data_IF_681889843119
#
_entry.id   IF_681889843119
#
_cell.length_a   1.000
_cell.length_b   1.000
_cell.length_c   1.000
_cell.angle_alpha   90.00
_cell.angle_beta   90.00
_cell.angle_gamma   90.00
#
_symmetry.space_group_name_H-M   'P 1'
#
loop_
_entity.id
_entity.type
_entity.pdbx_description
1 polymer ?
#
# COMPACT_ATOMS: atom_id res chain seq x y z
N UNK A 1 10.96 -7.32 30.30
CA UNK A 1 9.70 -8.24 29.26
C UNK A 1 11.07 -8.88 28.52
N UNK A 2 10.75 -10.35 28.09
CA UNK A 2 12.18 -10.50 26.63
C UNK A 2 11.37 -12.10 26.14
N UNK A 3 11.64 -11.65 24.73
CA UNK A 3 10.64 -13.08 24.24
C UNK A 3 9.09 -12.36 24.42
N UNK A 4 8.11 -13.49 25.00
CA UNK A 4 7.21 -12.97 24.72
C UNK A 4 6.33 -13.16 26.29
N UNK A 5 7.52 -13.38 27.17
CA UNK A 5 7.09 -13.34 28.91
C UNK A 5 7.89 -11.70 29.87
N UNK A 6 6.74 -11.77 30.62
CA UNK A 6 7.60 -10.82 31.87
C UNK A 6 8.38 -11.39 32.97
N UNK A 7 9.12 -10.71 33.82
CA UNK A 7 10.00 -11.42 34.43
C UNK A 7 8.86 -11.00 36.25
N UNK A 8 8.51 -11.83 36.09
CA UNK A 8 7.50 -11.68 37.44
C UNK A 8 8.14 -11.48 38.39
N UNK A 9 9.49 -11.58 39.02
CA UNK A 9 10.25 -11.08 39.91
C UNK A 9 10.71 -9.29 40.04
N UNK A 10 10.70 -9.14 38.77
CA UNK A 10 10.46 -7.10 38.15
C UNK A 10 8.81 -6.59 38.47
N UNK A 11 8.23 -7.56 37.50
CA UNK A 11 7.00 -7.39 37.75
C UNK A 11 6.06 -8.20 38.18
N UNK A 12 5.87 -8.24 39.54
CA UNK A 12 4.75 -8.96 40.20
C UNK A 12 3.69 -8.44 39.94
N UNK A 13 3.48 -7.32 40.05
CA UNK A 13 2.11 -6.44 39.49
C UNK A 13 1.93 -4.94 38.51
N UNK A 14 0.97 -5.04 38.00
CA UNK A 14 0.83 -3.78 36.51
C UNK A 14 1.76 -2.34 37.13
N UNK A 15 1.46 -1.83 38.36
CA UNK A 15 1.68 -0.66 38.94
C UNK A 15 3.14 -0.80 39.49
N UNK A 16 3.75 -1.92 40.20
CA UNK A 16 5.24 -2.04 40.62
C UNK A 16 5.93 -2.16 39.32
N UNK A 17 5.58 -2.81 38.24
CA UNK A 17 6.33 -3.40 37.03
C UNK A 17 6.15 -2.03 36.27
N UNK A 18 5.53 -1.18 36.24
CA UNK A 18 5.68 0.21 35.52
C UNK A 18 6.52 1.13 36.20
N UNK A 19 6.51 1.15 37.48
CA UNK A 19 7.40 1.92 38.01
C UNK A 19 8.35 1.86 38.29
N UNK A 20 8.63 0.13 38.08
CA UNK A 20 10.41 -0.35 37.95
C UNK A 20 11.06 -0.51 36.51
N UNK A 21 10.03 -0.39 35.68
CA UNK A 21 10.44 -0.41 34.33
C UNK A 21 10.56 0.75 33.16
N UNK A 22 11.16 1.01 32.24
CA UNK A 22 11.66 2.07 31.60
C UNK A 22 11.24 1.42 30.19
N UNK A 23 10.62 2.49 29.50
CA UNK A 23 10.97 2.38 27.82
C UNK A 23 12.19 3.48 27.43
N UNK A 24 12.31 2.49 26.49
CA UNK A 24 14.38 3.62 26.02
C UNK A 24 13.89 3.64 24.72
N UNK A 25 14.94 4.68 24.01
CA UNK A 25 14.82 5.30 22.61
C UNK A 25 15.16 3.96 21.64
N UNK A 26 14.53 4.86 20.78
CA UNK A 26 14.18 3.50 19.29
C UNK A 26 15.58 3.87 18.31
N UNK A 27 16.32 2.86 17.62
CA UNK A 27 17.23 2.96 16.60
C UNK A 27 16.45 2.43 15.36
N UNK A 28 15.48 3.26 15.01
CA UNK A 28 14.62 3.31 14.18
C UNK A 28 15.21 2.77 12.71
N UNK A 29 16.00 3.29 12.22
CA UNK A 29 16.86 2.73 10.81
C UNK A 29 17.47 1.37 11.20
N UNK A 30 18.41 1.16 12.00
CA UNK A 30 19.23 -0.51 12.34
C UNK A 30 18.37 -1.55 12.72
N UNK A 31 17.23 -1.30 13.59
CA UNK A 31 16.65 -2.20 14.25
C UNK A 31 15.24 -2.56 13.99
N UNK A 32 14.75 -0.93 13.74
CA UNK A 32 13.50 -1.32 13.09
C UNK A 32 13.17 -1.07 11.32
N UNK A 33 13.89 -1.13 10.62
CA UNK A 33 13.88 -0.44 9.19
C UNK A 33 13.30 0.49 8.96
N UNK A 34 13.01 1.57 9.99
CA UNK A 34 12.22 2.42 9.52
C UNK A 34 12.99 3.54 9.38
N UNK A 35 12.57 4.67 8.00
CA UNK A 35 13.56 6.02 7.26
C UNK A 35 12.51 6.78 7.02
N UNK A 36 12.64 7.90 7.18
CA UNK A 36 12.29 9.35 6.28
C UNK A 36 13.37 10.20 5.56
N UNK A 37 12.95 10.84 4.75
CA UNK A 37 13.33 11.49 3.65
C UNK A 37 12.52 12.46 2.83
N UNK A 38 12.62 13.98 3.54
CA UNK A 38 11.38 14.78 3.08
C UNK A 38 10.49 14.49 3.60
N UNK A 39 9.09 14.14 3.18
CA UNK A 39 7.97 13.89 3.67
C UNK A 39 7.39 12.37 3.73
N UNK A 40 8.42 11.73 2.70
CA UNK A 40 8.42 10.10 2.86
C UNK A 40 8.71 9.74 3.96
N UNK A 41 7.93 8.46 4.40
CA UNK A 41 8.22 7.41 5.34
C UNK A 41 8.04 6.55 5.07
N UNK A 42 9.03 5.38 4.98
CA UNK A 42 9.31 4.06 4.97
C UNK A 42 9.52 2.96 5.91
N UNK A 43 8.91 2.20 6.03
CA UNK A 43 9.04 0.80 7.29
C UNK A 43 9.02 -0.31 6.06
N UNK A 44 10.09 -1.03 6.93
CA UNK A 44 10.36 -2.41 6.53
C UNK A 44 10.13 -3.52 7.13
N UNK A 45 8.95 -4.36 6.73
CA UNK A 45 8.08 -5.33 7.61
C UNK A 45 9.21 -6.51 8.38
N UNK A 46 10.57 -6.50 7.60
CA UNK A 46 11.54 -7.12 8.60
C UNK A 46 13.25 -6.65 8.58
N UNK A 47 13.35 -6.48 10.00
CA UNK A 47 14.40 -5.92 9.92
C UNK A 47 15.44 -7.18 10.86
N UNK A 48 16.67 -7.27 10.02
CA UNK A 48 17.65 -8.45 11.44
C UNK A 48 18.68 -7.34 11.55
N UNK A 49 18.72 -7.41 13.05
CA UNK A 49 19.81 -6.98 13.70
C UNK A 49 20.61 -8.17 14.80
N UNK A 50 20.43 -7.63 16.08
CA UNK A 50 21.22 -8.87 17.01
C UNK A 50 19.65 -8.93 17.59
N UNK A 51 18.49 -8.15 17.26
CA UNK A 51 17.50 -9.43 16.90
C UNK A 51 16.69 -8.94 15.73
N UNK A 52 15.71 -10.11 15.53
CA UNK A 52 14.82 -9.89 14.26
C UNK A 52 13.69 -8.95 14.42
N UNK A 53 13.59 -7.53 14.14
CA UNK A 53 12.00 -7.40 14.32
C UNK A 53 11.25 -7.69 13.10
N UNK A 54 9.89 -7.66 13.26
CA UNK A 54 8.67 -7.46 12.43
C UNK A 54 7.93 -6.71 12.33
N UNK A 55 7.79 -5.97 11.72
CA UNK A 55 6.93 -4.91 11.73
C UNK A 55 6.66 -3.77 11.90
N UNK A 56 6.10 -2.57 12.43
CA UNK A 56 6.15 -1.48 13.09
C UNK A 56 4.65 -0.59 12.78
N UNK A 57 5.05 -0.16 14.30
CA UNK A 57 3.37 1.22 14.51
C UNK A 57 3.97 2.30 14.78
N UNK A 58 3.94 3.56 13.81
CA UNK A 58 4.71 4.64 14.44
C UNK A 58 3.20 5.73 14.32
N UNK A 59 3.32 7.20 15.21
CA UNK A 59 2.82 8.15 14.94
C UNK A 59 3.36 9.45 14.21
N UNK A 60 2.45 10.30 13.68
CA UNK A 60 3.07 11.68 13.58
C UNK A 60 3.04 12.39 14.77
N UNK A 61 3.75 12.99 14.91
CA UNK A 61 4.61 13.77 16.19
C UNK A 61 4.12 15.19 15.71
N UNK A 62 3.41 16.36 16.52
CA UNK A 62 3.59 17.82 16.19
C UNK A 62 4.92 18.33 17.35
N UNK A 63 5.34 17.53 18.06
CA UNK A 63 6.34 17.98 18.87
C UNK A 63 7.02 16.52 19.64
N UNK A 64 8.18 16.86 20.59
CA UNK A 64 9.00 15.61 20.86
C UNK A 64 7.88 15.13 21.74
N UNK A 65 6.89 15.77 22.35
CA UNK A 65 5.94 15.12 23.36
C UNK A 65 4.61 15.32 22.96
N UNK A 66 4.55 15.60 22.02
CA UNK A 66 2.86 15.49 21.51
C UNK A 66 2.70 15.11 20.25
N UNK A 67 1.60 14.43 20.15
CA UNK A 67 1.36 13.41 18.55
C UNK A 67 0.79 14.47 17.61
N UNK A 68 0.37 14.80 16.54
CA UNK A 68 -0.31 15.52 15.73
C UNK A 68 -1.63 15.21 15.23
N UNK A 69 -2.29 15.97 16.18
CA UNK A 69 -3.94 15.46 16.02
C UNK A 69 -4.92 16.10 15.02
N UNK A 70 -5.56 15.21 14.58
CA UNK A 70 -6.19 15.90 13.47
C UNK A 70 -8.04 16.03 13.51
N UNK A 71 -8.97 16.80 12.99
CA UNK A 71 -9.93 17.06 13.03
C UNK A 71 -10.79 16.78 11.55
N UNK A 72 -10.75 15.71 11.48
CA UNK A 72 -11.20 15.17 9.98
C UNK A 72 -12.66 15.62 9.77
N UNK A 73 -13.75 16.06 10.28
CA UNK A 73 -15.07 16.18 10.05
C UNK A 73 -15.07 17.40 8.98
N UNK A 74 -15.96 17.60 7.76
CA UNK A 74 -15.81 18.14 6.71
C UNK A 74 -14.29 18.85 6.71
N UNK A 75 -13.06 17.96 6.21
CA UNK A 75 -12.33 17.83 5.56
C UNK A 75 -11.78 17.34 4.72
N UNK A 76 -10.78 17.30 4.12
CA UNK A 76 -9.83 16.08 3.75
C UNK A 76 -8.88 15.73 3.96
N UNK A 77 -8.14 14.51 3.92
CA UNK A 77 -6.88 13.84 3.84
C UNK A 77 -6.59 12.75 2.82
N UNK A 78 -5.34 13.33 2.23
CA UNK A 78 -4.70 12.87 1.39
C UNK A 78 -3.46 12.42 1.28
N UNK A 79 -2.67 11.14 1.04
CA UNK A 79 -1.79 10.95 1.37
C UNK A 79 -1.34 10.01 -0.14
N UNK A 80 0.11 10.04 -0.16
CA UNK A 80 0.74 8.54 -1.46
C UNK A 80 1.39 7.28 -0.93
N UNK A 81 1.04 6.63 -1.08
CA UNK A 81 1.31 5.36 -0.84
C UNK A 81 2.23 3.91 -1.93
N UNK A 82 3.10 3.65 -1.73
CA UNK A 82 3.73 2.66 -2.23
C UNK A 82 4.03 1.28 -1.86
N UNK A 83 3.07 0.48 -2.29
CA UNK A 83 3.10 -0.95 -1.73
C UNK A 83 3.79 -2.31 -3.23
N UNK A 84 4.43 -1.70 -3.77
CA UNK A 84 5.01 -1.94 -4.95
C UNK A 84 5.62 -3.46 -4.71
N UNK A 85 6.67 -3.50 -3.17
CA UNK A 85 7.30 -4.53 -2.58
C UNK A 85 6.51 -4.61 -0.68
N UNK A 86 5.53 -4.44 -0.81
CA UNK A 86 4.57 -5.20 0.51
C UNK A 86 4.38 -6.33 -0.63
N UNK A 87 4.64 -8.13 0.40
CA UNK A 87 4.39 -9.07 0.00
C UNK A 87 2.85 -9.26 -0.16
N UNK A 88 2.60 -10.65 -0.35
CA UNK A 88 1.14 -10.41 -0.34
C UNK A 88 0.63 -11.52 1.22
N UNK A 89 -0.03 -10.68 1.72
CA UNK A 89 -0.47 -11.24 3.11
C UNK A 89 0.17 -10.28 4.03
N UNK A 90 0.59 -9.57 3.70
CA UNK A 90 1.04 -7.99 4.58
C UNK A 90 0.37 -7.15 4.52
N UNK A 91 -0.17 -6.47 5.44
CA UNK A 91 -1.20 -5.10 5.68
C UNK A 91 -0.41 -3.62 5.58
N UNK A 92 -0.27 -3.34 4.89
CA UNK A 92 0.31 -1.31 5.02
C UNK A 92 -1.14 -1.09 5.34
N UNK A 93 -0.52 0.14 6.42
CA UNK A 93 -1.86 0.38 6.94
C UNK A 93 -1.67 2.00 7.51
N UNK A 94 -3.03 2.94 7.33
CA UNK A 94 -3.05 4.55 7.30
C UNK A 94 -4.11 4.70 8.18
N UNK A 95 -4.42 5.00 9.17
CA UNK A 95 -5.73 5.03 10.25
C UNK A 95 -5.54 5.89 11.27
N UNK A 96 -6.88 6.25 11.44
CA UNK A 96 -6.54 7.17 12.68
C UNK A 96 -7.02 6.48 14.07
N UNK A 97 -6.96 6.61 15.26
CA UNK A 97 -7.19 6.45 16.61
C UNK A 97 -7.36 7.60 17.56
N UNK A 98 -9.07 7.24 18.18
CA UNK A 98 -8.81 8.47 19.35
C UNK A 98 -7.92 8.40 20.28
N UNK A 99 -6.58 8.67 20.45
CA UNK A 99 -5.33 8.67 21.34
C UNK A 99 -5.73 9.88 22.27
N UNK A 100 -5.14 9.99 23.85
CA UNK A 100 -4.51 11.71 23.93
C UNK A 100 -3.23 11.94 23.22
N UNK A 101 -3.13 13.19 23.03
CA UNK A 101 -2.54 13.89 22.26
C UNK A 101 -0.74 13.85 23.23
N UNK A 102 -0.40 13.45 23.94
CA UNK A 102 0.45 13.44 25.15
C UNK A 102 0.49 11.95 25.40
N UNK A 103 -0.13 10.96 24.95
CA UNK A 103 -0.03 9.64 25.01
C UNK A 103 -0.47 9.44 26.64
N UNK A 104 -0.99 9.62 27.18
CA UNK A 104 -2.08 9.61 28.46
C UNK A 104 -1.03 10.19 29.72
N UNK A 105 -0.53 10.67 29.01
CA UNK A 105 1.03 11.63 30.31
C UNK A 105 0.03 12.23 31.21
N UNK A 106 -1.01 13.21 31.51
CA UNK A 106 -1.63 13.71 32.20
C UNK A 106 -2.40 13.13 32.72
N UNK A 107 -3.30 11.80 32.31
CA UNK A 107 -4.41 11.16 32.54
C UNK A 107 -3.72 9.78 33.66
N UNK A 108 -2.38 9.42 33.55
CA UNK A 108 -2.23 8.90 34.04
C UNK A 108 -1.23 8.45 34.87
N UNK A 109 -0.93 9.13 36.04
CA UNK A 109 0.18 9.70 36.98
C UNK A 109 1.41 8.54 36.94
N UNK A 110 1.21 6.95 36.49
CA UNK A 110 2.53 6.01 36.62
C UNK A 110 2.82 6.33 34.74
N UNK A 111 2.10 6.99 34.00
CA UNK A 111 2.74 7.23 33.00
C UNK A 111 3.56 7.70 32.69
N UNK A 112 5.08 7.79 32.70
CA UNK A 112 6.16 8.84 32.66
C UNK A 112 6.45 8.97 31.27
N UNK A 113 6.42 8.38 29.93
CA UNK A 113 6.54 8.59 28.94
C UNK A 113 6.14 8.87 28.24
N UNK A 114 4.93 8.97 27.95
CA UNK A 114 4.27 9.72 26.93
C UNK A 114 4.52 9.64 25.46
N UNK A 115 3.74 10.43 24.65
CA UNK A 115 3.78 10.79 23.24
C UNK A 115 5.40 10.10 22.98
N UNK A 116 6.10 10.56 23.65
CA UNK A 116 7.37 11.06 22.66
C UNK A 116 8.23 9.27 22.93
N UNK A 117 7.71 8.40 23.65
CA UNK A 117 8.05 6.89 23.66
C UNK A 117 6.58 6.29 22.91
N UNK A 118 5.68 6.99 22.29
CA UNK A 118 4.53 5.54 21.69
C UNK A 118 3.57 5.54 22.77
N UNK A 119 3.29 6.14 23.69
CA UNK A 119 2.36 5.74 24.96
C UNK A 119 0.99 5.83 24.25
N UNK A 120 0.27 4.90 25.33
CA UNK A 120 -1.22 5.23 25.23
C UNK A 120 -2.10 4.91 23.71
N UNK A 121 -1.60 3.81 23.04
CA UNK A 121 -2.57 3.11 22.16
C UNK A 121 -3.40 2.20 22.44
N UNK A 122 -4.64 2.51 21.51
CA UNK A 122 -6.29 2.33 21.76
C UNK A 122 -6.62 2.31 20.03
N UNK A 123 -7.53 0.84 19.94
CA UNK A 123 -8.05 0.78 18.82
C UNK A 123 -9.55 0.49 19.14
N UNK A 124 -10.18 -0.20 17.70
CA UNK A 124 -11.72 -0.60 18.11
C UNK A 124 -11.76 -1.93 18.01
N UNK A 125 -10.51 -3.00 18.45
CA UNK A 125 -10.79 -4.18 18.91
C UNK A 125 -10.65 -4.60 20.17
N UNK A 126 -10.10 -3.14 21.00
CA UNK A 126 -9.58 -3.23 22.36
C UNK A 126 -8.53 -4.20 22.72
N UNK A 127 -7.26 -4.25 21.81
CA UNK A 127 -6.39 -5.05 22.36
C UNK A 127 -5.26 -4.97 23.18
N UNK A 128 -5.21 -6.79 23.56
CA UNK A 128 -4.80 -6.83 25.36
C UNK A 128 -3.51 -7.29 24.66
N UNK A 129 -2.71 -7.14 23.83
CA UNK A 129 -1.09 -7.22 23.40
C UNK A 129 -0.57 -6.21 24.07
N UNK A 130 -1.01 -5.15 23.93
CA UNK A 130 -0.59 -3.64 24.62
C UNK A 130 0.14 -3.93 25.66
N UNK A 131 1.70 -4.11 26.09
CA UNK A 131 2.33 -3.83 27.00
C UNK A 131 2.05 -3.05 28.37
N UNK A 132 1.63 -2.35 28.40
CA UNK A 132 1.71 -0.85 29.41
C UNK A 132 0.16 -0.18 29.02
N UNK A 133 -0.55 -0.22 29.80
CA UNK A 133 -2.27 0.60 29.15
C UNK A 133 -2.16 1.80 31.06
N UNK A 134 -2.80 2.51 30.65
CA UNK A 134 -3.29 3.45 31.87
C UNK A 134 -2.41 3.50 32.49
N UNK A 135 -0.84 3.38 32.10
CA UNK A 135 0.47 3.50 33.47
C UNK A 135 0.36 2.54 34.42
N UNK A 136 -0.27 1.29 34.08
CA UNK A 136 0.33 0.10 33.98
C UNK A 136 1.22 -0.75 33.66
N UNK A 137 1.64 -1.43 34.07
CA UNK A 137 1.88 -2.88 32.95
C UNK A 137 1.41 -3.85 32.61
N UNK A 138 0.60 -4.14 31.78
CA UNK A 138 -0.48 -5.35 31.33
C UNK A 138 0.12 -6.86 31.80
N UNK A 139 1.16 -6.78 32.94
CA UNK A 139 1.83 -8.16 33.01
C UNK A 139 0.83 -9.06 34.07
N UNK A 140 -0.43 -9.07 34.76
CA UNK A 140 -1.22 -9.83 35.12
C UNK A 140 -2.03 -10.23 34.29
N UNK A 141 -2.11 -11.88 34.36
CA UNK A 141 -2.86 -12.80 33.39
C UNK A 141 -1.70 -13.12 32.04
N UNK A 142 -0.74 -12.68 32.14
CA UNK A 142 -0.31 -12.11 30.42
C UNK A 142 0.12 -13.50 30.22
N UNK A 143 -0.51 -14.09 29.13
CA UNK A 143 -0.73 -15.43 28.18
C UNK A 143 0.05 -15.23 27.13
N UNK A 144 1.02 -16.33 26.90
CA UNK A 144 2.45 -15.63 25.94
C UNK A 144 1.48 -16.55 24.63
N UNK A 145 1.88 -16.28 23.16
CA UNK A 145 1.21 -16.15 22.53
C UNK A 145 1.92 -17.80 21.35
N UNK A 146 0.97 -18.38 21.59
CA UNK A 146 1.37 -19.99 20.48
C UNK A 146 2.52 -19.73 19.29
N UNK A 147 1.99 -18.37 18.33
CA UNK A 147 2.40 -17.98 17.17
C UNK A 147 3.43 -17.08 16.75
N UNK A 148 3.06 -16.09 18.25
CA UNK A 148 4.34 -14.79 17.75
C UNK A 148 5.17 -14.72 19.34
N UNK A 149 6.73 -15.24 19.02
CA UNK A 149 7.67 -15.58 19.75
C UNK A 149 7.46 -14.37 20.88
N UNK A 150 6.95 -13.16 20.26
CA UNK A 150 7.29 -11.09 21.01
C UNK A 150 5.94 -10.75 21.24
N UNK A 151 4.84 -11.54 21.07
CA UNK A 151 3.74 -11.14 21.28
C UNK A 151 2.58 -12.35 22.81
N UNK A 152 1.77 -11.86 23.19
CA UNK A 152 1.32 -12.33 24.50
C UNK A 152 -0.28 -11.70 24.40
N UNK A 153 -0.87 -11.47 25.13
CA UNK A 153 -2.35 -10.68 25.92
C UNK A 153 -2.11 -11.10 27.26
N UNK A 154 -2.50 -9.81 28.12
CA UNK A 154 -2.48 -9.48 29.25
C UNK A 154 -4.25 -9.13 29.34
N UNK A 155 -4.83 -8.97 30.95
CA UNK A 155 -5.85 -8.75 31.22
C UNK A 155 -6.03 -7.87 31.23
N UNK A 156 -5.85 -6.71 30.99
CA UNK A 156 -6.11 -5.65 29.92
C UNK A 156 -6.54 -5.11 28.61
N UNK A 157 -7.13 -4.38 27.90
CA UNK A 157 -6.96 -4.06 26.65
C UNK A 157 -7.08 -2.73 26.33
N UNK A 158 -7.04 -1.97 25.55
CA UNK A 158 -7.12 -0.71 25.25
C UNK A 158 -8.06 -0.19 23.99
N UNK A 159 -9.10 0.17 23.89
CA UNK A 159 -10.33 0.74 23.38
C UNK A 159 -10.43 1.97 23.13
N UNK A 160 -10.29 2.29 21.57
CA UNK A 160 -11.33 3.67 21.10
C UNK A 160 -11.84 3.55 19.79
N UNK A 161 -12.16 4.91 19.66
CA UNK A 161 -12.96 4.94 18.22
C UNK A 161 -11.45 4.50 17.28
N UNK A 162 -11.60 4.45 15.96
CA UNK A 162 -11.13 3.85 15.24
C UNK A 162 -11.07 4.53 13.82
N UNK A 163 -10.64 4.74 12.91
CA UNK A 163 -11.24 5.37 11.36
C UNK A 163 -10.37 4.88 10.50
N UNK A 164 -10.13 3.46 9.72
CA UNK A 164 -9.40 2.89 8.74
C UNK A 164 -9.80 3.61 7.48
N UNK A 165 -8.58 4.66 6.85
CA UNK A 165 -8.10 5.68 6.35
C UNK A 165 -7.87 4.39 4.95
N UNK A 166 -6.83 3.35 5.16
CA UNK A 166 -6.33 2.59 4.16
C UNK A 166 -5.81 1.64 4.84
N UNK A 167 -6.31 0.23 4.53
CA UNK A 167 -5.77 -1.03 4.72
C UNK A 167 -5.78 -1.68 3.25
N UNK A 168 -4.23 -1.92 2.73
CA UNK A 168 -4.15 -2.99 1.69
C UNK A 168 -3.36 -3.58 1.74
N UNK A 169 -3.16 -4.98 1.02
CA UNK A 169 -2.38 -5.77 0.75
C UNK A 169 -1.59 -5.67 -0.54
N UNK A 170 -0.76 -6.08 -1.34
CA UNK A 170 -0.51 -6.56 -2.66
C UNK A 170 -1.00 -8.23 -3.16
N UNK A 171 -1.92 -8.16 -4.04
CA UNK A 171 -3.03 -9.66 -4.28
C UNK A 171 -2.32 -9.97 -5.51
N UNK A 172 -1.69 -9.38 -6.04
CA UNK A 172 -1.03 -10.48 -7.31
C UNK A 172 0.77 -10.42 -6.91
N UNK A 173 1.40 -11.24 -7.40
CA UNK A 173 2.60 -11.45 -7.36
C UNK A 173 3.54 -12.17 -8.44
N UNK A 174 3.73 -11.94 -8.92
CA UNK A 174 4.95 -12.10 -10.44
C UNK A 174 3.19 -12.26 -10.93
N UNK A 175 3.10 -13.49 -11.54
CA UNK A 175 1.37 -13.47 -12.51
C UNK A 175 0.52 -14.21 -12.31
N UNK A 176 0.42 -14.11 -10.55
CA UNK A 176 -0.26 -15.08 -10.04
C UNK A 176 -1.38 -14.12 -8.99
N UNK A 177 -2.50 -14.37 -8.92
CA UNK A 177 -3.15 -13.57 -7.52
C UNK A 177 -3.07 -14.58 -6.03
N UNK A 178 -3.36 -13.63 -5.24
CA UNK A 178 -4.09 -14.59 -3.67
C UNK A 178 -4.96 -15.25 -3.99
N UNK A 179 -5.41 -16.40 -4.25
CA UNK A 179 -6.91 -16.67 -3.92
C UNK A 179 -7.70 -16.47 -2.55
N UNK A 180 -6.61 -16.36 -1.62
CA UNK A 180 -7.29 -16.26 -0.42
C UNK A 180 -8.10 -14.70 -0.33
N UNK A 181 -7.46 -13.65 -0.28
CA UNK A 181 -7.41 -12.56 -0.74
C UNK A 181 -8.15 -11.71 -1.31
N UNK A 182 -8.17 -12.66 -3.16
CA UNK A 182 -9.42 -12.49 -3.89
C UNK A 182 -9.62 -13.59 -3.96
N UNK A 183 -11.10 -13.94 -3.75
CA UNK A 183 -12.05 -15.46 -3.77
C UNK A 183 -12.97 -15.07 -4.68
N UNK A 184 -12.99 -13.75 -5.46
CA UNK A 184 -14.03 -12.89 -6.03
C UNK A 184 -13.17 -11.47 -6.85
N UNK A 185 -13.87 -11.43 -7.83
CA UNK A 185 -12.94 -9.75 -8.61
C UNK A 185 -13.58 -8.81 -7.72
N UNK A 186 -14.20 -8.73 -7.22
CA UNK A 186 -15.51 -7.35 -6.52
C UNK A 186 -14.30 -7.54 -5.11
N UNK A 187 -14.33 -8.36 -4.40
CA UNK A 187 -13.65 -8.31 -3.06
C UNK A 187 -11.97 -7.58 -3.43
N UNK A 188 -11.47 -8.36 -4.20
CA UNK A 188 -10.65 -8.31 -4.72
C UNK A 188 -10.01 -6.69 -5.13
N UNK A 189 -10.88 -6.06 -5.75
CA UNK A 189 -10.81 -4.65 -6.21
C UNK A 189 -10.81 -4.17 -4.83
N UNK A 190 -11.26 -4.30 -3.84
CA UNK A 190 -11.63 -3.33 -2.60
C UNK A 190 -10.65 -3.60 -1.65
N UNK A 191 -9.88 -4.98 -1.66
CA UNK A 191 -8.51 -5.25 -0.80
C UNK A 191 -7.22 -4.92 -1.85
N UNK A 192 -7.24 -4.83 -2.64
CA UNK A 192 -6.17 -5.17 -3.20
C UNK A 192 -5.80 -3.62 -3.76
N UNK A 193 -4.37 -3.15 -3.68
CA UNK A 193 -4.07 -1.55 -4.18
C UNK A 193 -3.87 -1.72 -5.67
N UNK A 194 -4.16 -0.71 -6.14
CA UNK A 194 -3.47 -0.11 -7.63
C UNK A 194 -2.63 1.16 -7.75
N UNK A 195 -1.57 1.15 -8.40
CA UNK A 195 -0.42 2.05 -8.16
C UNK A 195 0.34 2.34 -9.08
N UNK A 196 1.29 3.47 -8.66
CA UNK A 196 1.36 4.46 -9.84
C UNK A 196 2.51 3.40 -10.70
N UNK A 197 3.00 3.81 -12.06
CA UNK A 197 4.01 3.07 -12.19
C UNK A 197 5.15 4.02 -12.22
N UNK A 198 6.61 3.31 -12.25
CA UNK A 198 7.88 3.58 -11.91
C UNK A 198 8.25 4.10 -13.19
N UNK A 199 8.21 4.67 -13.76
CA UNK A 199 8.15 5.16 -15.71
C UNK A 199 9.57 4.78 -15.92
N UNK A 200 10.49 5.08 -15.89
CA UNK A 200 11.83 5.06 -16.35
C UNK A 200 13.05 3.82 -16.14
N UNK A 201 12.43 3.40 -14.34
CA UNK A 201 12.92 2.38 -14.09
C UNK A 201 12.67 0.83 -14.25
N UNK A 202 11.64 0.86 -14.52
CA UNK A 202 10.25 -0.29 -14.20
C UNK A 202 10.36 -0.32 -15.83
N UNK A 203 9.87 0.29 -16.49
CA UNK A 203 9.20 0.36 -18.02
C UNK A 203 10.15 1.24 -18.91
N UNK A 204 11.57 1.52 -18.58
CA UNK A 204 12.44 2.52 -19.27
C UNK A 204 11.86 3.50 -20.65
N UNK A 205 10.19 4.56 -19.98
CA UNK A 205 9.50 4.94 -20.36
C UNK A 205 10.48 6.39 -20.18
N UNK A 206 10.95 7.20 -20.70
CA UNK A 206 11.24 8.49 -20.69
C UNK A 206 10.54 9.65 -21.57
N UNK A 207 10.38 11.18 -21.14
CA UNK A 207 9.88 12.36 -21.67
C UNK A 207 10.78 12.64 -21.95
N UNK A 208 11.41 13.79 -22.91
CA UNK A 208 11.84 15.12 -23.37
C UNK A 208 11.43 15.84 -24.10
N UNK A 209 11.02 17.32 -23.94
CA UNK A 209 10.51 17.99 -24.62
C UNK A 209 8.93 17.53 -25.28
N UNK A 210 8.91 17.17 -26.45
CA UNK A 210 7.73 16.33 -27.31
C UNK A 210 8.28 15.57 -27.26
N UNK A 211 9.09 14.82 -26.95
CA UNK A 211 9.45 13.37 -27.45
C UNK A 211 9.11 12.50 -26.29
N UNK A 212 8.54 11.29 -26.64
CA UNK A 212 7.98 9.76 -25.74
C UNK A 212 9.28 8.98 -26.02
N UNK A 213 9.93 8.27 -25.55
CA UNK A 213 11.16 6.91 -25.64
C UNK A 213 10.01 5.81 -24.92
N UNK A 214 10.12 4.79 -25.14
CA UNK A 214 9.60 3.36 -25.02
C UNK A 214 10.52 2.42 -25.39
N UNK A 215 11.48 2.13 -24.13
CA UNK A 215 12.05 0.90 -24.60
C UNK A 215 11.05 -0.50 -24.34
N UNK A 216 11.40 -1.69 -25.15
CA UNK A 216 10.74 -2.83 -25.31
C UNK A 216 11.16 -3.73 -24.38
N UNK A 217 12.58 -3.66 -23.51
CA UNK A 217 13.22 -4.34 -22.75
C UNK A 217 13.40 -3.89 -21.77
N UNK A 218 13.63 -3.84 -20.77
CA UNK A 218 14.11 -3.35 -19.23
C UNK A 218 14.74 -3.91 -18.29
N UNK A 219 15.85 -3.74 -18.07
CA UNK A 219 16.13 -4.96 -17.04
C UNK A 219 16.48 -4.39 -15.71
N UNK A 220 15.72 -4.34 -14.96
CA UNK A 220 15.97 -3.69 -13.23
C UNK A 220 15.78 -4.87 -12.51
N UNK A 221 15.25 -4.50 -11.30
CA UNK A 221 15.10 -5.90 -9.70
C UNK A 221 13.91 -7.10 -11.04
N UNK A 222 13.42 -6.61 -11.32
CA UNK A 222 12.41 -7.73 -12.82
C UNK A 222 12.87 -6.99 -14.24
N UNK A 223 12.76 -7.85 -15.03
CA UNK A 223 12.84 -7.74 -16.48
C UNK A 223 11.05 -7.46 -16.77
N UNK A 224 11.30 -5.69 -17.60
CA UNK A 224 9.90 -5.73 -18.11
C UNK A 224 10.13 -5.98 -20.12
N UNK A 225 8.61 -6.40 -19.85
CA UNK A 225 9.02 -6.61 -21.58
C UNK A 225 7.80 -5.77 -22.26
N UNK A 226 7.60 -5.30 -23.27
CA UNK A 226 6.66 -3.95 -23.51
C UNK A 226 6.28 -2.92 -22.51
N UNK A 227 5.51 -1.86 -22.72
CA UNK A 227 4.93 -1.18 -22.18
C UNK A 227 3.54 -0.47 -23.19
N UNK A 228 2.30 0.13 -22.27
CA UNK A 228 1.82 0.87 -22.72
C UNK A 228 1.28 1.98 -22.02
N UNK A 229 1.21 3.39 -22.29
CA UNK A 229 0.65 4.51 -21.82
C UNK A 229 0.35 5.18 -22.90
N UNK A 230 -0.69 5.96 -21.72
CA UNK A 230 -1.61 6.85 -23.01
C UNK A 230 -1.31 8.52 -22.29
N UNK A 231 -1.75 9.41 -23.12
CA UNK A 231 -1.67 10.71 -23.54
C UNK A 231 -2.87 11.48 -22.42
N UNK A 232 -2.38 11.83 -21.46
CA UNK A 232 -3.34 12.47 -20.42
C UNK A 232 -3.41 13.58 -20.83
N UNK A 233 -4.80 14.41 -20.74
CA UNK A 233 -5.17 15.72 -20.73
C UNK A 233 -4.50 16.62 -19.10
N UNK A 234 -4.77 15.58 -18.59
CA UNK A 234 -4.68 16.17 -16.85
C UNK A 234 -4.31 15.14 -15.84
N UNK A 235 -4.31 15.36 -14.56
CA UNK A 235 -3.97 13.93 -13.85
C UNK A 235 -4.88 13.22 -14.16
N UNK A 236 -6.29 13.25 -14.30
CA UNK A 236 -7.39 12.66 -13.62
C UNK A 236 -7.87 12.34 -14.71
N UNK A 237 -7.65 12.91 -16.19
CA UNK A 237 -8.31 12.53 -17.39
C UNK A 237 -7.39 12.21 -19.09
N UNK A 238 -7.75 11.08 -19.57
CA UNK A 238 -6.94 10.81 -20.93
C UNK A 238 -7.38 12.23 -21.88
N UNK A 239 -6.68 12.13 -22.68
CA UNK A 239 -6.67 13.01 -23.87
C UNK A 239 -7.45 12.56 -24.77
N UNK A 240 -8.44 13.26 -24.91
CA UNK A 240 -9.66 12.98 -26.03
C UNK A 240 -9.54 13.28 -27.44
N UNK A 241 -9.39 12.83 -28.41
CA UNK A 241 -9.19 12.97 -29.55
C UNK A 241 -10.89 12.85 -30.28
N UNK A 242 -11.18 14.00 -31.04
CA UNK A 242 -12.44 14.27 -31.68
C UNK A 242 -11.76 14.28 -33.56
N UNK A 243 -11.69 13.08 -33.75
CA UNK A 243 -10.96 13.27 -35.41
C UNK A 243 -11.81 13.65 -36.50
N UNK A 244 -12.96 13.47 -36.72
CA UNK A 244 -14.45 14.33 -37.62
C UNK A 244 -13.51 15.84 -38.47
N UNK A 245 -13.34 15.70 -39.33
CA UNK A 245 -12.47 16.63 -40.20
C UNK A 245 -11.22 17.09 -39.91
N UNK A 246 -10.83 16.61 -38.40
CA UNK A 246 -9.84 17.17 -38.29
C UNK A 246 -8.14 16.38 -38.71
N UNK A 247 -6.88 16.58 -38.52
CA UNK A 247 -5.56 16.27 -38.75
C UNK A 247 -5.19 15.62 -37.84
N UNK A 248 -4.51 14.56 -37.94
CA UNK A 248 -3.47 14.04 -36.72
C UNK A 248 -1.99 13.66 -37.26
N UNK A 249 -1.08 14.10 -36.55
CA UNK A 249 0.46 14.06 -37.59
C UNK A 249 1.04 13.88 -36.07
N UNK A 250 1.92 12.88 -36.23
CA UNK A 250 3.28 11.96 -35.66
C UNK A 250 4.50 12.01 -36.12
N UNK A 251 5.40 12.57 -35.34
CA UNK A 251 7.29 11.73 -35.65
C UNK A 251 7.02 10.35 -34.87
N UNK A 252 8.12 9.39 -36.14
CA UNK A 252 7.98 8.46 -35.18
C UNK A 252 9.56 7.68 -35.59
N UNK A 253 10.48 7.57 -34.66
CA UNK A 253 11.94 6.44 -34.88
C UNK A 253 11.60 5.74 -34.65
N UNK A 254 11.56 4.43 -35.59
CA UNK A 254 12.01 3.21 -35.30
C UNK A 254 13.18 2.78 -35.05
N UNK A 255 14.38 3.66 -35.74
CA UNK A 255 15.63 2.99 -36.36
C UNK A 255 16.08 1.95 -35.28
N UNK A 256 15.81 1.68 -34.20
CA UNK A 256 16.21 0.48 -33.49
C UNK A 256 15.20 -0.49 -32.88
N UNK A 257 14.22 0.02 -33.80
CA UNK A 257 13.38 -1.61 -33.62
C UNK A 257 13.42 -2.58 -34.39
N UNK A 258 13.65 -4.05 -33.69
CA UNK A 258 14.33 -4.62 -34.53
C UNK A 258 13.20 -5.36 -34.96
N UNK A 259 13.34 -6.26 -36.16
CA UNK A 259 12.81 -7.19 -36.81
C UNK A 259 11.71 -7.97 -36.08
N UNK A 260 10.33 -8.03 -36.31
CA UNK A 260 9.45 -8.93 -35.84
C UNK A 260 8.80 -8.15 -34.28
N UNK A 261 9.41 -6.97 -34.05
CA UNK A 261 8.39 -6.17 -33.10
C UNK A 261 7.29 -5.32 -33.91
N UNK A 262 6.09 -5.00 -33.62
CA UNK A 262 5.39 -4.21 -33.60
C UNK A 262 5.47 -3.08 -33.01
N UNK A 263 5.95 -1.77 -32.73
CA UNK A 263 5.15 -0.63 -32.08
C UNK A 263 4.12 0.08 -32.46
N UNK A 264 3.17 -0.09 -31.54
CA UNK A 264 1.92 0.24 -31.92
C UNK A 264 1.11 1.78 -31.52
N UNK A 265 0.36 2.45 -32.55
CA UNK A 265 -0.03 3.78 -32.04
C UNK A 265 -1.69 3.53 -32.64
N UNK A 266 -2.52 3.52 -31.77
CA UNK A 266 -3.94 3.60 -31.77
C UNK A 266 -4.98 4.29 -30.90
N UNK A 267 -5.66 4.55 -31.42
CA UNK A 267 -6.83 5.16 -30.85
C UNK A 267 -8.17 4.09 -30.39
N UNK A 268 -8.33 4.22 -29.04
CA UNK A 268 -9.45 3.27 -28.32
C UNK A 268 -10.26 4.56 -27.83
N UNK A 269 -11.43 3.61 -27.95
CA UNK A 269 -13.09 4.18 -27.23
C UNK A 269 -12.73 4.20 -25.60
N UNK A 270 -11.79 4.99 -25.04
CA UNK A 270 -12.41 4.86 -23.33
C UNK A 270 -12.87 6.09 -23.21
N UNK A 271 -13.71 5.75 -22.17
CA UNK A 271 -13.55 7.12 -20.54
C UNK A 271 -13.28 7.96 -20.51
N UNK A 272 -12.99 9.21 -20.50
CA UNK A 272 -11.96 9.76 -19.91
C UNK A 272 -11.02 10.08 -18.53
N UNK A 273 -12.46 9.84 -17.70
CA UNK A 273 -11.10 9.52 -16.26
C UNK A 273 -11.11 8.07 -16.47
N UNK A 274 -11.42 7.29 -16.99
CA UNK A 274 -11.14 5.66 -17.05
C UNK A 274 -12.39 4.72 -16.68
N UNK A 275 -13.45 5.51 -16.59
CA UNK A 275 -14.12 4.51 -15.95
C UNK A 275 -14.75 5.19 -14.75
N UNK A 276 -13.98 5.76 -14.02
CA UNK A 276 -14.48 6.36 -12.67
C UNK A 276 -15.79 6.56 -12.47
N UNK A 277 -16.43 7.58 -12.76
CA UNK A 277 -17.52 7.59 -12.62
C UNK A 277 -18.48 6.65 -12.87
N UNK A 278 -18.06 5.73 -14.13
CA UNK A 278 -19.38 4.51 -14.79
C UNK A 278 -19.23 3.82 -13.97
N UNK A 279 -18.02 3.51 -13.16
CA UNK A 279 -17.72 1.66 -12.24
C UNK A 279 -17.72 1.89 -10.75
N UNK A 280 -18.47 2.27 -9.77
CA UNK A 280 -18.31 2.42 -8.77
C UNK A 280 -17.01 1.61 -7.95
N UNK A 281 -16.90 0.18 -8.61
CA UNK A 281 -15.49 -0.05 -7.71
C UNK A 281 -14.56 0.06 -8.55
N UNK A 282 -14.31 1.14 -9.52
CA UNK A 282 -12.87 1.50 -10.20
C UNK A 282 -12.92 2.64 -8.67
N UNK A 283 -11.28 2.61 -8.37
CA UNK A 283 -10.95 4.14 -7.19
C UNK A 283 -9.66 4.13 -8.16
N UNK A 284 -9.51 3.79 -9.30
CA UNK A 284 -8.56 4.13 -9.62
C UNK A 284 -7.97 5.37 -10.90
N UNK A 285 -9.16 5.28 -12.00
CA UNK A 285 -9.06 5.61 -13.01
C UNK A 285 -8.30 6.64 -13.99
N UNK A 286 -8.52 7.24 -14.48
CA UNK A 286 -7.06 7.57 -15.94
C UNK A 286 -5.99 7.70 -15.22
N UNK A 287 -5.61 8.21 -13.52
CA UNK A 287 -4.43 8.61 -13.28
C UNK A 287 -3.33 6.92 -13.43
N UNK A 288 -4.23 6.05 -12.90
CA UNK A 288 -3.87 4.46 -12.84
C UNK A 288 -3.88 4.01 -13.86
N UNK A 289 -4.04 4.73 -15.07
CA UNK A 289 -4.58 3.45 -16.28
C UNK A 289 -5.67 2.87 -16.66
N UNK A 290 -6.66 3.14 -15.70
CA UNK A 290 -7.93 2.13 -15.57
C UNK A 290 -8.70 2.23 -16.82
N UNK A 291 -9.61 1.30 -17.73
CA UNK A 291 -10.60 1.96 -18.44
C UNK A 291 -10.04 0.78 -19.76
N UNK A 292 -8.82 0.28 -19.68
CA UNK A 292 -8.54 0.02 -21.38
C UNK A 292 -9.23 -0.92 -21.86
N UNK A 293 -9.38 -1.45 -23.37
CA UNK A 293 -9.98 -2.11 -24.11
C UNK A 293 -9.13 -2.17 -25.39
N UNK A 294 -9.96 -2.68 -25.55
CA UNK A 294 -9.35 -2.70 -27.43
C UNK A 294 -9.99 -3.79 -28.03
N UNK A 295 -10.02 -3.90 -29.42
CA UNK A 295 -10.91 -4.94 -30.37
C UNK A 295 -10.31 -6.43 -30.44
N UNK A 296 -9.30 -6.79 -30.04
CA UNK A 296 -8.90 -8.40 -29.47
C UNK A 296 -9.15 -8.15 -28.57
N UNK A 297 -10.15 -7.92 -27.32
CA UNK A 297 -10.68 -7.95 -26.42
C UNK A 297 -9.82 -8.71 -25.16
N UNK A 298 -8.43 -8.03 -24.47
CA UNK A 298 -7.36 -8.59 -24.16
C UNK A 298 -7.61 -9.19 -22.67
N UNK A 299 -7.54 -9.99 -22.33
CA UNK A 299 -7.88 -11.00 -21.08
C UNK A 299 -6.47 -11.40 -20.01
N UNK A 300 -5.80 -10.52 -20.23
CA UNK A 300 -4.82 -10.40 -19.82
C UNK A 300 -4.43 -8.87 -18.52
N UNK A 301 -5.45 -8.32 -19.08
CA UNK A 301 -5.98 -7.11 -18.07
C UNK A 301 -6.60 -7.62 -16.69
N UNK A 302 -5.24 -6.87 -15.73
CA UNK A 302 -6.01 -7.38 -14.45
C UNK A 302 -7.11 -6.62 -13.36
N UNK A 303 -7.53 -5.58 -14.26
CA UNK A 303 -8.58 -4.79 -13.98
C UNK A 303 -9.48 -4.29 -14.75
N UNK A 304 -11.19 -4.77 -14.59
CA UNK A 304 -11.87 -4.56 -15.70
C UNK A 304 -12.62 -4.14 -14.80
N UNK A 305 -13.81 -2.84 -15.64
CA UNK A 305 -14.80 -2.23 -14.56
C UNK A 305 -14.73 -2.01 -13.30
N UNK A 306 -13.64 -1.84 -12.86
CA UNK A 306 -13.75 -1.56 -11.07
C UNK A 306 -13.96 -3.16 -10.60
N UNK A 307 -13.47 -4.90 -11.29
CA UNK A 307 -13.04 -5.65 -11.02
C UNK A 307 -12.11 -6.40 -10.98
N UNK A 308 -11.36 -6.85 -10.43
CA UNK A 308 -10.01 -8.02 -10.78
C UNK A 308 -10.60 -9.21 -11.35
N UNK A 309 -9.90 -9.15 -12.63
CA UNK A 309 -9.89 -10.61 -13.39
C UNK A 309 -9.27 -11.36 -13.14
N UNK A 310 -9.35 -11.90 -11.63
CA UNK A 310 -8.94 -12.88 -10.94
C UNK A 310 -9.81 -14.49 -11.02
N UNK A 311 -10.76 -14.41 -11.29
CA UNK A 311 -11.84 -15.79 -11.71
C UNK A 311 -11.10 -16.19 -12.70
N UNK A 312 -10.69 -17.26 -12.34
CA UNK A 312 -10.35 -18.44 -13.56
C UNK A 312 -8.91 -17.61 -14.25
N UNK A 313 -7.88 -16.89 -13.29
CA UNK A 313 -6.86 -16.65 -14.18
C UNK A 313 -5.65 -17.61 -13.77
N UNK A 314 -5.16 -18.17 -15.16
CA UNK A 314 -4.46 -18.79 -15.68
C UNK A 314 -3.16 -17.96 -15.69
N UNK A 315 -1.89 -18.50 -14.89
CA UNK A 315 -0.36 -17.66 -15.31
C UNK A 315 0.01 -18.20 -16.43
N UNK A 316 0.66 -16.87 -17.20
CA UNK A 316 1.58 -17.28 -18.49
C UNK A 316 2.35 -17.53 -17.99
N UNK A 317 2.72 -19.22 -18.93
CA UNK A 317 4.27 -19.77 -18.93
C UNK A 317 5.65 -19.28 -19.62
N UNK A 318 5.19 -18.43 -19.88
CA UNK A 318 6.35 -17.18 -20.62
C UNK A 318 6.59 -16.41 -20.11
N UNK A 319 5.81 -15.79 -19.50
CA UNK A 319 5.97 -14.23 -19.10
C UNK A 319 5.51 -14.50 -17.15
N UNK A 320 6.56 -13.58 -16.65
CA UNK A 320 6.48 -13.65 -15.06
C UNK A 320 5.53 -12.91 -14.67
N UNK A 321 4.97 -11.68 -15.46
CA UNK A 321 4.10 -10.71 -14.99
C UNK A 321 2.88 -10.65 -15.55
N UNK A 322 2.46 -11.54 -16.40
CA UNK A 322 1.10 -11.99 -16.96
C UNK A 322 0.45 -12.73 -17.05
N UNK A 323 -0.38 -13.19 -17.31
CA UNK A 323 -1.31 -14.53 -17.33
C UNK A 323 -2.89 -13.86 -17.95
N UNK A 324 -4.23 -14.93 -17.84
CA UNK A 324 -5.03 -14.76 -18.88
C UNK A 324 -6.29 -15.23 -18.30
N UNK A 325 -7.43 -14.13 -17.77
CA UNK A 325 -8.37 -14.19 -16.60
C UNK A 325 -9.31 -14.73 -17.60
N UNK A 326 -11.02 -14.56 -16.86
CA UNK A 326 -12.12 -15.06 -17.75
C UNK A 326 -12.68 -13.75 -18.32
N UNK A 327 -12.25 -12.58 -18.28
CA UNK A 327 -12.97 -11.87 -18.54
C UNK A 327 -12.13 -10.23 -20.28
N UNK A 328 -12.60 -10.21 -20.97
CA UNK A 328 -11.88 -9.69 -21.89
C UNK A 328 -12.57 -8.14 -21.51
N UNK A 329 -11.72 -7.07 -22.15
CA UNK A 329 -11.80 -5.78 -22.16
C UNK A 329 -12.18 -5.73 -23.61
N UNK A 330 -13.06 -4.88 -24.13
CA UNK A 330 -13.58 -4.53 -25.36
C UNK A 330 -13.77 -3.53 -25.59
N UNK A 331 -13.51 -3.14 -26.59
CA UNK A 331 -14.05 -1.93 -27.54
C UNK A 331 -13.09 -1.37 -29.14
N UNK A 332 -14.08 -0.67 -29.71
CA UNK A 332 -13.68 0.15 -30.79
C UNK A 332 -12.29 0.66 -30.53
N UNK A 333 -11.91 0.15 -31.83
CA UNK A 333 -10.16 0.70 -31.71
C UNK A 333 -10.04 0.67 -33.88
N UNK A 334 -9.04 1.90 -33.41
CA UNK A 334 -8.55 2.25 -34.47
C UNK A 334 -6.99 2.61 -34.69
N UNK A 335 -6.44 1.50 -35.41
CA UNK A 335 -4.92 1.50 -35.96
C UNK A 335 -4.63 2.96 -36.69
N UNK A 336 -3.35 3.18 -36.21
CA UNK A 336 -2.75 4.35 -37.11
C UNK A 336 -1.45 3.44 -38.10
#
# INVERSE_FOLDING_TARGET
>A
YTGNSWNTTICPNGSTCAQKCALEGAQYQSTYGISTSGDALTIKFLTRSQQTNVGARVYLMESETKYAMFNLLNQEFTFDVDVSQVPCGINGALYFVQMDADGGLSKFPGNKAGAKYGTGYCDSQCPKDIKFINGEANSVGWTPSPSDPNAGTGQYGACCAEMDIWEATNCYTGNSWNTTICPNGSTCAQKCALEGAQYQSTYGISTSGDALTIKFLTRSQQTNVGARVYLMESETKYAMFNLLNQEFTFDVDVSQVPCGINGALYFVQMDADGGLSKFPGNKAGAKYGTGYCDSQCPKDIKFINGEANSVGWTPSPSDPNAGTGRYGACCAEMDI
#
